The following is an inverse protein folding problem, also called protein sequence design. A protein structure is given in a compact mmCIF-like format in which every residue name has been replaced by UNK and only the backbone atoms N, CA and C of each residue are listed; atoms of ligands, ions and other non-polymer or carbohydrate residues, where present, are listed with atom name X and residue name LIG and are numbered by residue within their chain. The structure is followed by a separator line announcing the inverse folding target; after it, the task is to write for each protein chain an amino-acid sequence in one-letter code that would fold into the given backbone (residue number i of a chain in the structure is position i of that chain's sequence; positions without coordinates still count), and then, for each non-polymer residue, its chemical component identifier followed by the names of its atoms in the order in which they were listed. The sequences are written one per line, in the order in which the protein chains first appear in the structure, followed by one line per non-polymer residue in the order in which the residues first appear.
data_IF_752784655008
#
_entry.id   IF_752784655008
#
_cell.length_a   1.000
_cell.length_b   1.000
_cell.length_c   1.000
_cell.angle_alpha   90.00
_cell.angle_beta   90.00
_cell.angle_gamma   90.00
#
_symmetry.space_group_name_H-M   'P 1'
#
loop_
_entity.id
_entity.type
_entity.pdbx_description
1 polymer ?
#
# COMPACT_ATOMS: atom_id res chain seq x y z
N UNK A 1 -43.30 34.82 -45.89
CA UNK A 1 -42.76 35.14 -47.10
C UNK A 1 -41.32 34.12 -46.58
N UNK A 2 -40.87 33.46 -47.92
CA UNK A 2 -39.68 32.70 -48.19
C UNK A 2 -39.04 32.19 -46.82
N UNK A 3 -39.04 30.54 -47.21
CA UNK A 3 -38.68 29.49 -47.62
C UNK A 3 -36.89 30.24 -47.73
N UNK A 4 -36.29 29.26 -47.37
CA UNK A 4 -35.04 28.68 -48.05
C UNK A 4 -34.40 27.33 -46.57
N UNK A 5 -34.60 26.37 -47.44
CA UNK A 5 -34.02 24.80 -47.42
C UNK A 5 -32.86 24.76 -47.82
N UNK A 6 -31.80 24.58 -46.75
CA UNK A 6 -30.81 24.11 -47.16
C UNK A 6 -30.14 22.69 -46.43
N UNK A 7 -30.35 21.61 -46.88
CA UNK A 7 -30.09 20.49 -46.61
C UNK A 7 -28.63 19.62 -46.47
N UNK A 8 -27.74 19.56 -45.71
CA UNK A 8 -26.27 19.31 -45.66
C UNK A 8 -26.36 17.88 -44.81
N UNK A 9 -26.38 16.87 -45.12
CA UNK A 9 -26.27 15.51 -45.42
C UNK A 9 -24.55 15.25 -44.97
N UNK A 10 -24.27 14.64 -44.34
CA UNK A 10 -22.53 13.33 -44.59
C UNK A 10 -21.76 13.73 -43.21
N UNK A 11 -21.20 13.10 -42.77
CA UNK A 11 -20.03 12.42 -41.72
C UNK A 11 -20.74 11.77 -40.86
N UNK A 12 -20.58 10.65 -40.94
CA UNK A 12 -20.44 9.72 -39.30
C UNK A 12 -19.16 9.45 -38.70
N UNK A 13 -18.65 9.81 -37.72
CA UNK A 13 -17.40 9.41 -37.06
C UNK A 13 -18.39 8.49 -35.68
N UNK A 14 -18.23 7.58 -35.63
CA UNK A 14 -18.46 6.73 -34.59
C UNK A 14 -17.18 7.24 -33.14
N UNK A 15 -16.93 8.14 -32.37
CA UNK A 15 -16.43 7.91 -31.69
C UNK A 15 -17.16 7.35 -30.76
N UNK A 16 -16.79 6.17 -30.52
CA UNK A 16 -16.44 5.16 -29.15
C UNK A 16 -16.11 5.92 -28.14
N UNK A 17 -16.71 6.63 -27.19
CA UNK A 17 -16.28 6.80 -25.97
C UNK A 17 -16.41 5.50 -25.31
N UNK A 18 -15.04 5.13 -25.00
CA UNK A 18 -14.57 4.02 -23.65
C UNK A 18 -14.85 4.92 -22.22
N UNK A 19 -16.10 4.42 -21.76
CA UNK A 19 -16.23 4.79 -20.37
C UNK A 19 -15.01 4.08 -19.47
N UNK A 20 -14.33 4.36 -19.67
CA UNK A 20 -12.84 4.32 -18.05
C UNK A 20 -13.55 4.39 -17.51
N UNK A 21 -14.25 3.48 -16.84
CA UNK A 21 -14.93 3.22 -15.39
C UNK A 21 -13.56 3.85 -14.12
N UNK A 22 -13.26 4.66 -13.72
CA UNK A 22 -12.50 4.60 -12.70
C UNK A 22 -13.19 3.63 -11.52
N UNK A 23 -12.33 2.51 -11.31
CA UNK A 23 -12.49 1.43 -10.17
C UNK A 23 -11.72 1.64 -9.45
N UNK A 24 -11.76 2.45 -8.15
CA UNK A 24 -11.20 2.78 -7.28
C UNK A 24 -10.70 1.50 -6.48
N UNK A 25 -10.33 0.26 -7.41
CA UNK A 25 -9.26 -0.50 -6.60
C UNK A 25 -7.76 -0.68 -6.69
N UNK A 26 -7.63 -0.25 -5.74
CA UNK A 26 -5.99 0.26 -5.00
C UNK A 26 -5.22 -1.27 -5.50
N UNK A 27 -5.07 -0.94 -7.41
CA UNK A 27 -3.91 -2.18 -7.48
C UNK A 27 -2.61 -1.85 -6.97
N UNK A 28 -1.95 -2.43 -6.35
CA UNK A 28 -0.76 -2.71 -5.41
C UNK A 28 0.06 -2.58 -7.12
N UNK A 29 0.67 -1.49 -7.34
CA UNK A 29 1.63 -1.69 -8.10
C UNK A 29 2.64 -2.80 -8.36
N UNK A 30 2.64 -3.64 -9.19
CA UNK A 30 3.55 -5.11 -9.25
C UNK A 30 4.18 -4.77 -10.14
N UNK A 31 5.13 -4.00 -10.18
CA UNK A 31 6.15 -4.28 -11.29
C UNK A 31 8.09 -4.16 -10.42
N UNK A 32 9.06 -4.49 -10.86
CA UNK A 32 10.20 -5.13 -11.14
C UNK A 32 11.14 -4.08 -10.36
N UNK A 33 10.01 -2.71 -9.53
CA UNK A 33 10.49 -2.02 -8.70
C UNK A 33 9.89 -1.46 -7.51
N UNK A 34 8.91 -3.10 -7.10
CA UNK A 34 8.38 -3.13 -6.09
C UNK A 34 8.63 -3.96 -4.80
N UNK A 35 8.76 -3.49 -3.89
CA UNK A 35 9.13 -4.50 -2.37
C UNK A 35 7.86 -4.71 -2.03
N UNK A 36 7.94 -5.78 -1.70
CA UNK A 36 6.79 -5.90 -0.65
C UNK A 36 7.31 -6.64 0.66
N UNK A 37 6.88 -6.45 1.84
CA UNK A 37 7.24 -6.83 3.22
C UNK A 37 6.35 -7.29 4.00
N UNK A 38 6.46 -8.33 4.02
CA UNK A 38 5.24 -9.20 4.79
C UNK A 38 6.26 -9.28 6.14
N UNK A 39 4.81 -9.53 7.46
CA UNK A 39 5.29 -9.15 8.60
C UNK A 39 4.93 -10.47 9.31
N UNK A 40 4.11 -11.62 8.65
CA UNK A 40 3.74 -12.76 9.27
C UNK A 40 4.60 -13.24 9.97
N UNK A 41 5.39 -13.89 9.66
CA UNK A 41 7.01 -14.29 10.71
C UNK A 41 7.62 -13.61 11.33
N UNK A 42 7.91 -12.16 10.96
CA UNK A 42 8.49 -11.35 11.75
C UNK A 42 7.81 -10.80 13.01
N UNK A 43 6.65 -11.00 12.91
CA UNK A 43 5.54 -10.28 13.59
C UNK A 43 4.46 -11.02 14.59
N UNK A 44 5.09 -12.72 14.38
CA UNK A 44 4.37 -14.19 15.19
C UNK A 44 4.28 -13.59 16.48
N UNK A 45 5.20 -12.85 16.95
CA UNK A 45 4.65 -13.09 18.50
C UNK A 45 4.06 -11.36 19.09
N UNK A 46 3.68 -10.65 18.20
CA UNK A 46 3.28 -9.69 18.47
C UNK A 46 1.63 -9.83 18.56
N UNK A 47 1.11 -9.75 19.86
CA UNK A 47 -0.20 -10.34 19.61
C UNK A 47 -1.08 -8.70 20.20
N UNK A 48 -2.02 -8.99 19.32
CA UNK A 48 -3.54 -8.09 19.49
C UNK A 48 -4.23 -8.43 20.73
N UNK A 49 -5.68 -8.33 20.41
CA UNK A 49 -6.75 -8.57 21.05
C UNK A 49 -6.82 -9.95 21.18
N UNK A 50 -7.24 -10.20 20.09
CA UNK A 50 -7.20 -11.60 19.77
C UNK A 50 -6.09 -12.75 19.04
N UNK A 51 -4.80 -12.11 18.54
CA UNK A 51 -3.60 -13.11 17.75
C UNK A 51 -2.97 -11.79 16.83
N UNK A 52 -2.19 -12.29 17.05
CA UNK A 52 -1.27 -11.55 15.65
C UNK A 52 -2.05 -10.38 14.80
N UNK A 53 -1.76 -9.40 14.31
CA UNK A 53 -1.90 -8.82 13.42
C UNK A 53 -1.12 -8.54 12.13
N UNK A 54 -0.53 -9.40 11.38
CA UNK A 54 0.22 -9.37 10.12
C UNK A 54 -0.19 -8.43 9.00
N UNK A 55 0.92 -7.43 8.55
CA UNK A 55 0.57 -6.66 7.53
C UNK A 55 1.71 -6.86 6.02
N UNK A 56 1.25 -6.68 5.11
CA UNK A 56 2.22 -6.54 3.56
C UNK A 56 2.54 -5.05 3.76
N UNK A 57 3.26 -4.04 3.90
CA UNK A 57 3.88 -2.76 2.80
C UNK A 57 4.19 -3.36 1.80
N UNK A 58 3.35 -2.54 1.01
CA UNK A 58 3.62 -2.72 -0.69
C UNK A 58 4.88 -1.18 -0.69
N UNK A 59 5.77 -1.19 -1.13
CA UNK A 59 6.93 -0.04 -1.70
C UNK A 59 7.41 -0.02 -3.48
N UNK A 60 7.20 0.98 -3.55
CA UNK A 60 7.55 1.31 -5.20
C UNK A 60 8.18 1.95 -5.24
N UNK A 61 9.50 1.76 -5.57
CA UNK A 61 10.47 3.34 -6.20
C UNK A 61 10.70 3.59 -4.82
N UNK A 62 10.76 2.76 -3.66
CA UNK A 62 11.04 3.54 -2.36
C UNK A 62 9.99 4.58 -1.66
N UNK A 63 8.49 4.27 -1.90
CA UNK A 63 7.33 5.08 -1.35
C UNK A 63 6.53 3.83 -0.95
N UNK A 64 5.96 3.57 -0.45
CA UNK A 64 5.00 3.21 0.60
C UNK A 64 3.55 3.50 -0.40
N UNK A 65 3.47 2.42 -0.94
CA UNK A 65 1.78 2.43 -1.97
C UNK A 65 0.58 2.30 -1.17
N UNK A 66 0.84 1.09 -0.89
CA UNK A 66 0.05 0.46 -0.07
C UNK A 66 0.19 -0.16 1.91
N UNK A 67 -0.86 -0.24 2.29
CA UNK A 67 0.02 -1.21 3.48
C UNK A 67 -1.32 -2.30 3.88
N UNK A 68 -1.94 -3.47 3.25
CA UNK A 68 -2.83 -4.58 3.78
C UNK A 68 -2.83 -4.54 4.88
N UNK A 69 -3.27 -5.16 5.90
CA UNK A 69 -3.93 -6.22 6.94
C UNK A 69 -4.08 -7.72 6.68
N UNK A 70 -3.25 -8.07 6.60
CA UNK A 70 -3.56 -9.66 6.38
C UNK A 70 -3.96 -10.58 7.12
N UNK A 71 -5.03 -11.86 6.67
CA UNK A 71 -5.85 -12.33 7.50
C UNK A 71 -5.19 -12.77 8.74
N UNK A 72 -6.05 -12.72 10.13
CA UNK A 72 -5.94 -12.65 11.28
C UNK A 72 -7.07 -12.82 12.23
N UNK A 73 -6.59 -12.79 13.41
CA UNK A 73 -7.86 -13.44 14.50
C UNK A 73 -9.10 -11.97 15.26
N UNK A 74 -8.19 -10.80 15.17
CA UNK A 74 -9.18 -9.55 15.43
C UNK A 74 -10.97 -9.73 15.36
N UNK A 75 -10.78 -9.05 16.27
CA UNK A 75 -12.61 -8.76 15.92
C UNK A 75 -12.96 -8.24 15.28
N UNK A 76 -13.89 -7.90 14.13
CA UNK A 76 -13.63 -7.64 13.26
C UNK A 76 -14.57 -5.74 13.48
N UNK A 77 -15.28 -5.44 14.82
CA UNK A 77 -15.22 -4.04 14.94
C UNK A 77 -13.90 -3.26 15.23
N UNK A 78 -13.10 -4.06 16.07
CA UNK A 78 -12.02 -3.52 16.86
C UNK A 78 -10.77 -3.08 15.48
N UNK A 79 -10.73 -4.17 14.47
CA UNK A 79 -10.13 -4.21 13.34
C UNK A 79 -10.70 -2.98 12.68
N UNK A 80 -12.04 -2.92 12.08
CA UNK A 80 -12.85 -1.90 11.39
C UNK A 80 -12.45 -0.02 12.23
N UNK A 81 -12.25 -0.33 13.01
CA UNK A 81 -12.05 1.34 13.79
C UNK A 81 -10.63 1.51 13.73
N UNK A 82 -9.76 0.50 13.85
CA UNK A 82 -8.46 0.77 13.47
C UNK A 82 -8.14 1.49 11.91
N UNK A 83 -8.66 0.66 11.14
CA UNK A 83 -8.29 0.86 9.79
C UNK A 83 -9.45 2.60 9.12
N UNK A 84 -10.28 2.55 10.14
CA UNK A 84 -11.02 3.97 10.08
C UNK A 84 -10.55 5.19 10.64
N UNK A 85 -9.44 5.13 12.05
CA UNK A 85 -8.66 5.94 12.07
C UNK A 85 -8.00 6.80 11.18
N UNK A 86 -7.57 6.03 9.99
CA UNK A 86 -6.63 7.12 9.01
C UNK A 86 -5.10 6.77 9.65
N UNK A 87 -4.77 5.76 10.56
CA UNK A 87 -3.37 5.09 11.21
C UNK A 87 -2.55 4.71 9.58
N UNK A 88 -3.45 3.88 8.98
CA UNK A 88 -2.25 3.55 7.71
C UNK A 88 -2.24 4.63 6.40
N UNK A 89 -3.25 5.63 6.32
CA UNK A 89 -3.25 6.75 5.80
C UNK A 89 -1.78 7.67 5.80
N UNK A 90 -1.29 7.87 6.44
CA UNK A 90 -0.71 8.56 7.65
C UNK A 90 0.25 8.46 7.13
N UNK A 91 0.79 7.04 6.38
CA UNK A 91 1.54 5.87 6.11
C UNK A 91 2.27 6.13 4.66
N UNK A 92 0.92 5.85 3.35
CA UNK A 92 0.88 6.28 2.47
C UNK A 92 1.22 7.45 1.73
N UNK A 93 2.15 7.00 0.77
CA UNK A 93 2.82 8.30 -0.09
C UNK A 93 4.15 8.54 0.63
N UNK A 94 4.62 7.71 1.72
CA UNK A 94 5.68 8.35 2.37
C UNK A 94 7.18 7.27 1.96
N UNK A 95 7.92 8.07 2.18
CA UNK A 95 9.30 6.78 1.94
C UNK A 95 9.09 6.41 2.85
N UNK A 96 10.17 4.72 3.54
CA UNK A 96 10.29 4.53 4.20
C UNK A 96 10.75 4.51 5.90
N UNK A 97 11.97 5.97 5.30
CA UNK A 97 12.62 6.61 6.27
C UNK A 97 11.67 7.73 6.67
N UNK A 98 11.02 8.22 6.21
CA UNK A 98 10.12 9.33 6.72
C UNK A 98 9.02 8.72 7.93
N UNK A 99 8.30 7.33 6.93
CA UNK A 99 7.77 6.58 7.65
C UNK A 99 7.81 6.41 9.12
N UNK A 100 8.70 5.77 9.05
CA UNK A 100 9.79 5.21 10.25
C UNK A 100 9.73 6.20 11.68
N UNK A 101 9.76 7.93 11.21
CA UNK A 101 9.61 8.61 11.96
C UNK A 101 8.17 9.51 12.26
N UNK A 102 7.57 8.70 11.58
CA UNK A 102 5.98 9.22 12.02
C UNK A 102 5.79 8.46 12.93
N UNK A 103 4.56 9.28 13.79
CA UNK A 103 4.28 9.06 15.29
C UNK A 103 2.64 8.70 14.87
N UNK A 104 2.88 7.45 15.37
CA UNK A 104 1.69 6.63 15.14
C UNK A 104 0.67 6.02 16.94
N UNK A 105 -0.61 6.52 16.64
CA UNK A 105 -1.13 6.75 18.21
C UNK A 105 -2.23 5.46 18.06
N UNK A 106 -2.17 4.86 19.05
CA UNK A 106 -3.20 3.75 19.26
C UNK A 106 -4.52 4.57 19.56
N UNK A 107 -5.32 3.58 18.94
CA UNK A 107 -6.91 3.73 18.64
C UNK A 107 -7.69 3.60 20.07
N UNK A 108 -8.12 4.93 20.84
CA UNK A 108 -8.97 4.98 21.55
C UNK A 108 -9.87 3.60 21.24
N UNK A 109 -10.19 2.50 22.34
CA UNK A 109 -11.79 1.61 22.11
C UNK A 109 -11.24 0.53 21.46
N UNK A 110 -10.12 0.48 20.96
CA UNK A 110 -9.29 -1.10 19.83
C UNK A 110 -7.65 -0.41 20.38
N UNK A 111 -7.64 0.18 21.28
CA UNK A 111 -6.38 -0.41 21.84
C UNK A 111 -4.91 -1.53 21.73
N UNK A 112 -5.34 -2.15 21.99
CA UNK A 112 -4.60 -3.72 21.92
C UNK A 112 -4.21 -3.84 20.12
N UNK A 113 -5.55 -4.11 19.60
CA UNK A 113 -5.38 -4.51 17.99
C UNK A 113 -4.92 -3.43 17.44
N UNK A 114 -4.84 -2.04 17.80
CA UNK A 114 -4.00 -0.59 17.19
C UNK A 114 -2.56 -0.86 17.70
N UNK A 115 -2.17 -1.20 18.86
CA UNK A 115 -0.61 -1.28 19.21
C UNK A 115 -0.17 -2.44 18.63
N UNK A 116 -0.95 -3.89 18.31
CA UNK A 116 -0.21 -4.55 17.78
C UNK A 116 0.17 -4.57 15.89
N UNK A 117 -1.21 -3.79 15.76
CA UNK A 117 -0.83 -3.20 14.29
C UNK A 117 0.48 -2.29 13.88
N UNK A 118 0.71 -1.81 14.85
CA UNK A 118 1.32 -0.45 14.69
C UNK A 118 3.15 -1.14 14.72
N UNK A 119 3.03 -1.69 15.63
CA UNK A 119 4.72 -2.77 16.13
C UNK A 119 4.63 -3.41 15.01
N UNK A 120 3.70 -4.32 13.75
CA UNK A 120 4.03 -4.84 12.83
C UNK A 120 4.50 -4.03 12.08
N UNK A 121 3.67 -2.73 11.63
CA UNK A 121 3.89 -1.74 10.78
C UNK A 121 5.56 -1.44 11.06
N UNK A 122 5.40 -1.18 12.51
CA UNK A 122 7.45 -0.64 12.54
C UNK A 122 8.69 -1.81 12.59
N UNK A 123 7.99 -2.86 12.68
CA UNK A 123 8.66 -4.00 12.23
C UNK A 123 9.04 -3.85 10.59
N UNK A 124 7.90 -4.28 10.12
CA UNK A 124 8.39 -4.24 8.14
C UNK A 124 9.27 -3.33 7.52
N UNK A 125 8.81 -2.12 8.55
CA UNK A 125 9.06 -0.37 8.29
C UNK A 125 10.83 -0.89 8.60
N UNK A 126 10.99 -1.65 9.56
CA UNK A 126 12.85 -1.33 9.77
C UNK A 126 13.38 -2.93 8.77
N UNK A 127 12.52 -3.77 8.87
CA UNK A 127 13.49 -4.54 7.98
C UNK A 127 13.26 -3.93 6.49
N UNK A 128 12.09 -3.46 5.58
CA UNK A 128 12.57 -2.84 4.42
C UNK A 128 13.57 -2.43 4.07
N UNK A 129 14.20 -1.49 5.26
CA UNK A 129 15.53 -1.14 4.91
C UNK A 129 16.37 -2.03 4.51
N UNK A 130 16.62 -3.20 5.43
CA UNK A 130 18.04 -4.13 5.28
C UNK A 130 17.48 -4.67 3.90
N UNK A 131 16.36 -5.29 3.03
CA UNK A 131 16.62 -5.48 1.96
C UNK A 131 16.98 -4.81 0.55
N UNK A 132 17.57 -3.78 0.82
CA UNK A 132 18.31 -3.24 -0.08
C UNK A 132 19.72 -3.29 0.07
N UNK A 133 20.09 -4.06 1.11
CA UNK A 133 21.60 -4.08 1.31
C UNK A 133 21.46 -5.50 1.00
N UNK A 134 21.02 -6.41 0.36
CA UNK A 134 21.34 -7.58 0.09
C UNK A 134 20.82 -7.77 -1.35
N UNK A 135 20.59 -6.64 -2.26
CA UNK A 135 20.69 -7.09 -3.80
C UNK A 135 22.41 -7.98 -3.78
N UNK A 136 22.80 -9.00 -4.99
CA UNK A 136 23.78 -9.33 -5.35
C UNK A 136 24.22 -8.51 -6.65
N UNK A 137 24.76 -7.80 -5.78
CA UNK A 137 25.20 -6.59 -6.68
C UNK A 137 26.97 -6.97 -6.84
N UNK A 138 26.92 -7.82 -8.01
CA UNK A 138 28.09 -7.72 -9.30
C UNK A 138 29.40 -7.86 -8.12
N UNK A 139 30.17 -9.11 -7.56
CA UNK A 139 31.44 -9.50 -7.30
C UNK A 139 32.20 -9.26 -8.79
N UNK A 140 32.49 -8.15 -9.46
CA UNK A 140 33.52 -7.88 -10.45
C UNK A 140 34.28 -7.70 -9.88
N UNK A 141 35.21 -7.92 -8.42
CA UNK A 141 36.84 -7.55 -8.16
C UNK A 141 38.00 -8.05 -9.41
N UNK A 142 38.21 -6.98 -10.13
CA UNK A 142 39.54 -7.96 -10.79
C UNK A 142 40.93 -7.06 -10.59
N UNK A 143 41.18 -8.11 -9.63
CA UNK A 143 42.42 -7.12 -8.59
C UNK A 143 42.83 -8.75 -8.11
N UNK A 144 43.62 -9.88 -8.86
CA UNK A 144 44.49 -10.78 -8.77
C UNK A 144 45.23 -10.91 -9.72
N UNK A 145 46.44 -10.04 -9.82
CA UNK A 145 47.68 -10.23 -10.80
C UNK A 145 48.49 -9.52 -9.66
#
# INVERSE_FOLDING_TARGET
MKKILLLFAIGGTLLSASLVNPSCGGSAATGPDTLKINTTELGAEIIGFNGPTPVEISVYKGVITDIEVLPNHEGPMYLQMVLESGLIQKLIGKTLEEARQESLDAVTGATFTSTALIQNIELGLANGGASKRNSPGNVNNPSDK
#
